data_IF_762028068106
#
_entry.id   IF_762028068106
#
_cell.length_a   1.000
_cell.length_b   1.000
_cell.length_c   1.000
_cell.angle_alpha   90.00
_cell.angle_beta   90.00
_cell.angle_gamma   90.00
#
_symmetry.space_group_name_H-M   'P 1'
#
loop_
_entity.id
_entity.type
_entity.pdbx_description
1 polymer ?
2 water ?
#
# COMPACT_ATOMS: atom_id res chain seq x y z
N UNK A 27 -22.89 23.69 -16.55
CA UNK A 27 -23.83 23.83 -15.41
C UNK A 27 -23.21 24.56 -14.20
N UNK A 28 -23.33 25.89 -14.19
CA UNK A 28 -22.61 26.77 -13.24
C UNK A 28 -22.76 26.41 -11.76
N UNK A 29 -23.95 26.00 -11.34
CA UNK A 29 -24.24 25.68 -9.93
C UNK A 29 -23.63 24.35 -9.49
N UNK A 30 -23.11 23.58 -10.45
CA UNK A 30 -22.49 22.29 -10.17
C UNK A 30 -20.94 22.29 -10.09
N UNK A 31 -20.31 23.48 -10.14
CA UNK A 31 -18.84 23.57 -10.30
C UNK A 31 -18.05 22.87 -9.19
N UNK A 32 -18.41 23.11 -7.92
CA UNK A 32 -17.77 22.45 -6.79
C UNK A 32 -17.93 20.92 -6.79
N UNK A 33 -19.17 20.40 -6.94
CA UNK A 33 -19.26 18.95 -7.01
C UNK A 33 -18.49 18.35 -8.17
N UNK A 34 -18.43 19.03 -9.31
CA UNK A 34 -17.75 18.51 -10.48
C UNK A 34 -16.26 18.37 -10.18
N UNK A 35 -15.71 19.39 -9.51
CA UNK A 35 -14.28 19.44 -9.13
C UNK A 35 -13.96 18.28 -8.19
N UNK A 36 -14.76 18.14 -7.13
CA UNK A 36 -14.55 17.06 -6.17
C UNK A 36 -14.65 15.67 -6.84
N UNK A 37 -15.71 15.48 -7.63
CA UNK A 37 -15.91 14.26 -8.41
C UNK A 37 -14.68 13.89 -9.25
N UNK A 38 -14.25 14.83 -10.10
CA UNK A 38 -13.11 14.62 -10.95
C UNK A 38 -11.87 14.37 -10.10
N UNK A 39 -11.75 15.04 -8.95
CA UNK A 39 -10.62 14.85 -8.07
C UNK A 39 -10.56 13.45 -7.54
N UNK A 40 -11.70 12.98 -6.97
CA UNK A 40 -11.84 11.63 -6.41
C UNK A 40 -11.59 10.55 -7.44
N UNK A 41 -12.13 10.74 -8.63
CA UNK A 41 -11.94 9.74 -9.69
C UNK A 41 -10.50 9.61 -10.10
N UNK A 42 -9.82 10.73 -10.32
CA UNK A 42 -8.49 10.75 -10.89
C UNK A 42 -7.44 10.34 -9.88
N UNK A 43 -7.58 10.77 -8.62
CA UNK A 43 -6.64 10.35 -7.57
C UNK A 43 -6.81 8.95 -6.97
N UNK A 44 -8.00 8.37 -7.12
CA UNK A 44 -8.21 6.95 -6.76
C UNK A 44 -7.68 6.02 -7.90
N UNK A 45 -7.59 6.56 -9.10
CA UNK A 45 -7.16 5.79 -10.26
C UNK A 45 -5.65 5.93 -10.46
N UNK A 46 -5.16 7.16 -10.36
CA UNK A 46 -3.73 7.45 -10.52
C UNK A 46 -3.18 7.84 -9.14
N UNK A 47 -2.85 9.08 -8.93
CA UNK A 47 -2.52 9.54 -7.60
C UNK A 47 -2.31 11.02 -7.73
N UNK A 48 -1.93 11.66 -6.62
CA UNK A 48 -1.71 13.09 -6.58
C UNK A 48 -0.58 13.58 -7.50
N UNK A 49 0.62 12.96 -7.39
CA UNK A 49 1.79 13.33 -8.22
C UNK A 49 1.56 13.25 -9.75
N UNK A 50 0.62 12.40 -10.18
CA UNK A 50 0.34 12.12 -11.59
C UNK A 50 -0.67 13.08 -12.21
N UNK A 51 -1.41 13.75 -11.36
CA UNK A 51 -2.57 14.46 -11.85
C UNK A 51 -2.42 15.95 -11.63
N UNK A 52 -2.40 16.71 -12.73
CA UNK A 52 -2.33 18.16 -12.65
C UNK A 52 -3.71 18.80 -12.62
N UNK A 53 -3.74 20.09 -12.29
CA UNK A 53 -4.97 20.86 -12.26
C UNK A 53 -5.67 20.93 -13.61
N UNK A 54 -4.91 21.10 -14.70
CA UNK A 54 -5.55 21.16 -16.00
C UNK A 54 -6.31 19.91 -16.35
N UNK A 55 -5.76 18.75 -16.01
CA UNK A 55 -6.48 17.48 -16.23
C UNK A 55 -7.81 17.43 -15.44
N UNK A 56 -7.77 17.86 -14.18
CA UNK A 56 -8.99 17.99 -13.35
C UNK A 56 -10.03 18.90 -14.00
N UNK A 57 -9.61 20.08 -14.47
CA UNK A 57 -10.51 21.05 -15.07
C UNK A 57 -11.19 20.47 -16.31
N UNK A 58 -10.38 19.81 -17.15
CA UNK A 58 -10.85 19.20 -18.38
C UNK A 58 -11.86 18.07 -18.11
N UNK A 59 -11.62 17.25 -17.10
CA UNK A 59 -12.59 16.25 -16.70
C UNK A 59 -13.87 16.86 -16.06
N UNK A 60 -13.71 17.85 -15.20
CA UNK A 60 -14.82 18.53 -14.55
C UNK A 60 -15.61 19.47 -15.48
N UNK A 61 -14.98 19.89 -16.60
CA UNK A 61 -15.55 20.86 -17.53
C UNK A 61 -15.95 22.14 -16.80
N UNK A 62 -15.06 22.62 -15.90
CA UNK A 62 -15.27 23.90 -15.20
C UNK A 62 -14.08 24.83 -15.53
N UNK A 63 -14.34 26.15 -15.69
CA UNK A 63 -13.25 27.14 -15.90
C UNK A 63 -12.27 27.31 -14.71
N UNK A 64 -11.03 27.69 -15.03
CA UNK A 64 -9.95 27.86 -14.06
C UNK A 64 -10.29 28.85 -12.91
N UNK A 65 -11.03 29.89 -13.27
CA UNK A 65 -11.48 30.86 -12.31
C UNK A 65 -12.40 30.27 -11.26
N UNK A 66 -13.12 29.19 -11.61
CA UNK A 66 -13.98 28.48 -10.66
C UNK A 66 -13.21 27.58 -9.70
N UNK A 67 -12.15 26.94 -10.19
CA UNK A 67 -11.24 26.23 -9.36
C UNK A 67 -10.63 27.17 -8.30
N UNK A 68 -10.16 28.34 -8.71
CA UNK A 68 -9.47 29.25 -7.75
C UNK A 68 -10.42 30.01 -6.85
N UNK A 69 -11.69 30.02 -7.20
CA UNK A 69 -12.72 30.53 -6.33
C UNK A 69 -12.77 29.71 -5.04
N UNK A 70 -12.65 28.40 -5.16
CA UNK A 70 -12.82 27.47 -4.08
C UNK A 70 -11.51 27.04 -3.45
N UNK A 71 -10.44 26.92 -4.22
CA UNK A 71 -9.21 26.29 -3.69
C UNK A 71 -8.06 27.21 -3.98
N UNK A 72 -7.12 27.35 -3.06
CA UNK A 72 -6.06 28.30 -3.38
C UNK A 72 -5.00 27.72 -4.28
N UNK A 73 -4.86 26.42 -4.23
CA UNK A 73 -3.90 25.68 -5.04
C UNK A 73 -4.22 24.18 -5.00
N UNK A 74 -3.45 23.41 -5.76
CA UNK A 74 -3.54 21.95 -5.78
C UNK A 74 -3.50 21.32 -4.36
N UNK A 75 -2.65 21.84 -3.49
CA UNK A 75 -2.54 21.31 -2.12
C UNK A 75 -3.83 21.51 -1.31
N UNK A 76 -4.48 22.66 -1.45
CA UNK A 76 -5.71 22.96 -0.72
C UNK A 76 -6.86 22.10 -1.25
N UNK A 77 -6.89 21.93 -2.58
CA UNK A 77 -7.72 20.94 -3.27
C UNK A 77 -7.56 19.49 -2.81
N UNK A 78 -6.34 18.98 -2.87
CA UNK A 78 -6.02 17.68 -2.26
C UNK A 78 -6.53 17.47 -0.83
N UNK A 79 -6.37 18.45 0.07
CA UNK A 79 -6.93 18.34 1.43
C UNK A 79 -8.44 18.32 1.51
N UNK A 80 -9.08 19.09 0.65
CA UNK A 80 -10.52 19.06 0.47
C UNK A 80 -10.98 17.69 -0.01
N UNK A 81 -10.20 17.06 -0.87
CA UNK A 81 -10.57 15.71 -1.36
C UNK A 81 -10.48 14.68 -0.26
N UNK A 82 -9.47 14.77 0.59
CA UNK A 82 -9.36 13.90 1.75
C UNK A 82 -10.58 14.09 2.69
N UNK A 83 -10.94 15.34 3.00
CA UNK A 83 -12.16 15.62 3.79
C UNK A 83 -13.42 15.08 3.13
N UNK A 84 -13.49 15.12 1.80
CA UNK A 84 -14.69 14.62 1.09
C UNK A 84 -14.78 13.10 1.17
N UNK A 85 -13.62 12.46 0.97
CA UNK A 85 -13.47 11.01 1.01
C UNK A 85 -13.73 10.49 2.44
N UNK A 86 -13.19 11.15 3.44
CA UNK A 86 -13.56 10.80 4.81
C UNK A 86 -15.08 10.77 5.05
N UNK A 87 -15.81 11.73 4.50
CA UNK A 87 -17.26 11.84 4.74
C UNK A 87 -18.01 10.73 4.03
N UNK A 88 -17.62 10.46 2.79
CA UNK A 88 -18.39 9.53 2.01
C UNK A 88 -18.10 8.11 2.43
N UNK A 89 -16.84 7.87 2.80
CA UNK A 89 -16.42 6.58 3.30
C UNK A 89 -17.02 6.23 4.65
N UNK A 90 -17.18 7.22 5.53
CA UNK A 90 -17.83 7.03 6.81
C UNK A 90 -19.24 6.47 6.61
N UNK A 91 -19.94 6.91 5.56
CA UNK A 91 -21.29 6.39 5.27
C UNK A 91 -21.34 4.95 4.80
N UNK A 92 -20.29 4.51 4.14
CA UNK A 92 -20.21 3.13 3.74
C UNK A 92 -19.93 2.22 4.97
N UNK A 93 -19.05 2.67 5.85
CA UNK A 93 -18.83 2.01 7.13
C UNK A 93 -20.07 2.00 8.02
N UNK A 94 -20.89 3.04 7.97
CA UNK A 94 -22.11 3.13 8.75
C UNK A 94 -23.05 1.99 8.38
N UNK A 95 -23.12 1.70 7.09
CA UNK A 95 -24.01 0.67 6.54
C UNK A 95 -23.64 -0.69 7.14
N UNK A 96 -22.34 -0.98 7.16
CA UNK A 96 -21.83 -2.24 7.66
C UNK A 96 -21.76 -2.25 9.20
N UNK A 97 -20.94 -1.37 9.76
CA UNK A 97 -20.63 -1.39 11.20
C UNK A 97 -21.81 -1.10 12.10
N UNK A 98 -22.78 -0.31 11.62
CA UNK A 98 -23.96 0.04 12.44
C UNK A 98 -25.22 -0.82 12.18
N UNK A 99 -25.08 -1.84 11.34
CA UNK A 99 -26.18 -2.78 11.07
C UNK A 99 -26.40 -3.77 12.22
N UNK A 100 -27.43 -3.50 13.02
CA UNK A 100 -27.80 -4.29 14.21
C UNK A 100 -28.48 -5.62 13.91
N UNK A 101 -28.80 -5.89 12.64
CA UNK A 101 -29.24 -7.24 12.28
C UNK A 101 -28.07 -8.25 12.09
N UNK A 102 -26.83 -7.76 12.15
CA UNK A 102 -25.67 -8.64 11.97
C UNK A 102 -24.85 -8.75 13.25
N UNK A 103 -24.23 -9.93 13.45
CA UNK A 103 -23.23 -10.12 14.50
C UNK A 103 -22.03 -9.24 14.17
N UNK A 104 -21.29 -8.80 15.20
CA UNK A 104 -20.10 -8.01 14.87
C UNK A 104 -19.19 -8.51 13.72
N UNK A 105 -18.81 -9.77 13.71
CA UNK A 105 -17.87 -10.21 12.66
C UNK A 105 -18.50 -10.27 11.29
N UNK A 106 -19.80 -10.58 11.24
CA UNK A 106 -20.54 -10.49 9.99
C UNK A 106 -20.64 -9.09 9.40
N UNK A 107 -20.67 -8.04 10.25
CA UNK A 107 -20.58 -6.66 9.79
C UNK A 107 -19.24 -6.34 9.13
N UNK A 108 -18.17 -6.96 9.61
CA UNK A 108 -16.86 -6.76 9.02
C UNK A 108 -16.78 -7.43 7.64
N UNK A 109 -17.34 -8.63 7.53
CA UNK A 109 -17.41 -9.36 6.25
C UNK A 109 -18.30 -8.64 5.24
N UNK A 110 -19.40 -8.03 5.71
CA UNK A 110 -20.24 -7.20 4.84
C UNK A 110 -19.48 -6.00 4.24
N UNK A 111 -18.73 -5.27 5.07
CA UNK A 111 -17.92 -4.15 4.62
C UNK A 111 -16.95 -4.53 3.50
N UNK A 112 -16.21 -5.62 3.70
CA UNK A 112 -15.23 -6.08 2.69
C UNK A 112 -15.88 -6.60 1.39
N UNK A 113 -17.07 -7.15 1.52
CA UNK A 113 -17.89 -7.58 0.41
C UNK A 113 -18.36 -6.38 -0.44
N UNK A 115 -17.05 -3.17 -0.30
CA UNK A 115 -15.92 -2.48 -0.82
C UNK A 115 -15.46 -3.18 -2.10
N UNK A 116 -15.43 -4.51 -2.12
CA UNK A 116 -15.12 -5.24 -3.35
C UNK A 116 -16.11 -4.98 -4.49
N UNK A 117 -17.41 -4.96 -4.17
CA UNK A 117 -18.45 -4.62 -5.13
C UNK A 117 -18.25 -3.23 -5.74
N UNK A 118 -17.88 -2.27 -4.88
CA UNK A 118 -17.55 -0.94 -5.32
C UNK A 118 -16.37 -0.98 -6.27
N UNK A 120 -15.21 -3.46 -8.05
CA UNK A 120 -15.58 -4.25 -9.25
C UNK A 120 -16.31 -3.44 -10.35
N UNK A 121 -16.97 -2.34 -9.95
CA UNK A 121 -17.71 -1.46 -10.88
C UNK A 121 -16.82 -0.80 -11.90
N UNK A 122 -15.56 -0.54 -11.51
CA UNK A 122 -14.65 0.13 -12.40
C UNK A 122 -13.47 -0.75 -12.71
N UNK A 123 -13.74 -2.04 -12.88
CA UNK A 123 -12.72 -3.04 -13.18
C UNK A 123 -11.50 -3.14 -12.26
N UNK A 124 -11.62 -2.78 -10.97
CA UNK A 124 -10.47 -2.75 -10.03
C UNK A 124 -9.39 -1.74 -10.39
N UNK A 125 -9.73 -0.73 -11.18
CA UNK A 125 -8.82 0.34 -11.57
C UNK A 125 -8.75 1.46 -10.51
N UNK A 126 -9.70 1.47 -9.58
CA UNK A 126 -9.77 2.51 -8.57
C UNK A 126 -9.63 1.94 -7.17
N UNK A 127 -8.69 2.51 -6.43
CA UNK A 127 -8.40 2.03 -5.10
C UNK A 127 -8.85 3.00 -4.04
N UNK A 128 -8.13 2.94 -2.91
CA UNK A 128 -8.40 3.81 -1.80
C UNK A 128 -7.63 5.11 -2.01
N UNK A 129 -8.31 6.24 -1.88
CA UNK A 129 -7.65 7.54 -1.96
C UNK A 129 -6.55 7.70 -0.89
N UNK A 130 -6.88 7.25 0.32
CA UNK A 130 -6.00 7.38 1.47
C UNK A 130 -4.76 6.51 1.35
N UNK A 131 -4.95 5.33 0.77
CA UNK A 131 -3.81 4.44 0.50
C UNK A 131 -2.96 4.99 -0.61
N UNK A 132 -3.60 5.43 -1.71
CA UNK A 132 -2.83 6.04 -2.81
C UNK A 132 -1.98 7.21 -2.33
N UNK A 133 -2.56 8.14 -1.58
CA UNK A 133 -1.81 9.31 -1.17
C UNK A 133 -0.78 8.95 -0.10
N UNK A 134 -1.16 8.05 0.81
CA UNK A 134 -0.28 7.57 1.87
C UNK A 134 1.05 7.02 1.36
N UNK A 135 0.95 6.15 0.36
CA UNK A 135 2.11 5.64 -0.33
C UNK A 135 3.00 6.71 -1.00
N UNK A 136 2.42 7.78 -1.54
CA UNK A 136 3.27 8.82 -2.13
C UNK A 136 3.63 10.00 -1.22
N UNK A 138 6.16 10.94 0.40
CA UNK A 138 7.41 11.64 0.15
C UNK A 138 7.29 12.81 -0.84
N UNK A 139 6.28 12.77 -1.72
CA UNK A 139 6.12 13.82 -2.74
C UNK A 139 5.00 14.83 -2.41
N UNK A 140 4.41 14.70 -1.22
CA UNK A 140 3.27 15.51 -0.81
C UNK A 140 3.67 16.63 0.12
N UNK A 141 2.90 17.75 0.12
CA UNK A 141 3.06 18.85 1.09
C UNK A 141 2.94 18.28 2.50
N UNK A 142 3.69 18.77 3.49
CA UNK A 142 3.63 18.08 4.79
C UNK A 142 2.30 18.12 5.60
N UNK A 143 1.40 19.05 5.27
CA UNK A 143 -0.01 19.08 5.76
C UNK A 143 -0.76 17.74 5.64
N UNK A 144 -0.48 17.03 4.55
CA UNK A 144 -1.14 15.78 4.21
C UNK A 144 -0.90 14.69 5.25
N UNK A 145 0.30 14.62 5.84
CA UNK A 145 0.64 13.57 6.79
C UNK A 145 -0.42 13.40 7.91
N UNK A 146 -0.68 14.45 8.65
CA UNK A 146 -1.64 14.42 9.75
C UNK A 146 -3.06 14.20 9.24
N UNK A 147 -3.37 14.74 8.07
CA UNK A 147 -4.71 14.60 7.53
C UNK A 147 -4.92 13.14 7.15
N UNK A 148 -3.94 12.52 6.47
CA UNK A 148 -4.07 11.11 6.08
C UNK A 148 -4.09 10.17 7.29
N UNK A 149 -3.20 10.41 8.25
CA UNK A 149 -3.13 9.58 9.44
C UNK A 149 -4.45 9.70 10.25
N UNK A 150 -5.01 10.91 10.29
CA UNK A 150 -6.26 11.17 11.01
C UNK A 150 -7.39 10.29 10.52
N UNK A 151 -7.55 10.19 9.20
CA UNK A 151 -8.62 9.40 8.60
C UNK A 151 -8.49 7.88 8.95
N UNK A 152 -7.28 7.36 8.79
CA UNK A 152 -6.94 5.97 9.11
C UNK A 152 -7.20 5.60 10.58
N UNK A 153 -6.79 6.49 11.48
CA UNK A 153 -7.05 6.31 12.88
C UNK A 153 -8.54 6.33 13.19
N UNK A 154 -9.32 7.12 12.46
CA UNK A 154 -10.77 7.05 12.62
C UNK A 154 -11.32 5.68 12.26
N UNK A 155 -10.90 5.17 11.10
CA UNK A 155 -11.30 3.86 10.66
C UNK A 155 -10.93 2.78 11.68
N UNK A 156 -9.72 2.86 12.20
CA UNK A 156 -9.20 1.95 13.21
C UNK A 156 -9.99 2.01 14.53
N UNK A 157 -10.34 3.20 14.98
CA UNK A 157 -11.18 3.35 16.19
C UNK A 157 -12.58 2.73 16.02
N UNK A 158 -13.16 2.86 14.84
CA UNK A 158 -14.49 2.28 14.60
C UNK A 158 -14.40 0.75 14.61
N UNK A 159 -13.31 0.23 14.06
CA UNK A 159 -13.07 -1.20 13.90
C UNK A 159 -12.74 -1.88 15.24
N UNK A 160 -11.92 -1.24 16.07
CA UNK A 160 -11.65 -1.72 17.43
C UNK A 160 -12.93 -1.80 18.24
N UNK A 161 -13.80 -0.81 18.09
CA UNK A 161 -15.09 -0.83 18.78
C UNK A 161 -15.91 -2.04 18.32
N UNK A 162 -15.89 -2.31 17.00
CA UNK A 162 -16.49 -3.51 16.43
C UNK A 162 -15.93 -4.78 17.08
N UNK A 163 -14.60 -4.85 17.15
CA UNK A 163 -13.90 -5.95 17.82
C UNK A 163 -14.22 -6.07 19.32
N UNK A 164 -14.37 -4.96 20.05
CA UNK A 164 -14.81 -5.04 21.45
C UNK A 164 -16.21 -5.64 21.58
N UNK A 165 -17.10 -5.31 20.65
CA UNK A 165 -18.41 -5.95 20.63
C UNK A 165 -18.35 -7.43 20.23
N UNK A 166 -17.44 -7.79 19.33
CA UNK A 166 -17.18 -9.20 19.02
C UNK A 166 -16.68 -9.97 20.24
N UNK A 167 -15.90 -9.34 21.11
CA UNK A 167 -15.47 -9.98 22.36
C UNK A 167 -16.60 -10.17 23.36
N UNK A 168 -17.43 -9.14 23.49
CA UNK A 168 -18.50 -9.07 24.49
C UNK A 168 -19.64 -10.04 24.22
N UNK A 169 -19.58 -10.69 23.05
CA UNK A 169 -20.59 -11.63 22.64
C UNK A 169 -19.96 -13.00 22.28
N UNK A 170 -18.66 -13.15 22.50
CA UNK A 170 -17.99 -14.43 22.33
C UNK A 170 -17.46 -14.82 20.95
N UNK A 171 -17.51 -13.89 20.01
CA UNK A 171 -17.06 -14.13 18.62
C UNK A 171 -15.55 -14.06 18.45
N UNK A 172 -14.93 -13.25 19.30
CA UNK A 172 -13.50 -13.05 19.36
C UNK A 172 -13.05 -13.51 20.74
N UNK A 173 -11.85 -14.09 20.84
CA UNK A 173 -11.43 -14.61 22.14
C UNK A 173 -10.97 -13.45 23.02
N UNK A 174 -11.20 -13.56 24.32
CA UNK A 174 -10.78 -12.54 25.30
C UNK A 174 -9.28 -12.29 25.21
N UNK A 175 -8.58 -13.25 24.64
CA UNK A 175 -7.15 -13.19 24.35
C UNK A 175 -6.65 -11.99 23.53
N UNK A 176 -7.35 -11.66 22.44
CA UNK A 176 -6.96 -10.64 21.48
C UNK A 176 -7.07 -9.20 21.96
N UNK A 177 -6.12 -8.35 21.54
CA UNK A 177 -6.24 -6.91 21.74
C UNK A 177 -7.04 -6.29 20.57
N UNK A 178 -8.25 -5.74 20.87
CA UNK A 178 -9.08 -5.16 19.78
C UNK A 178 -8.40 -4.01 19.03
N UNK A 179 -7.61 -3.19 19.71
CA UNK A 179 -6.92 -2.09 19.02
C UNK A 179 -5.81 -2.55 18.07
N UNK A 180 -5.04 -3.55 18.51
CA UNK A 180 -3.95 -4.14 17.72
C UNK A 180 -4.48 -4.86 16.49
N UNK A 181 -5.57 -5.58 16.71
CA UNK A 181 -6.23 -6.28 15.61
C UNK A 181 -6.84 -5.28 14.59
N UNK A 182 -7.45 -4.21 15.09
CA UNK A 182 -8.01 -3.16 14.22
C UNK A 182 -6.90 -2.52 13.36
N UNK A 183 -5.72 -2.30 13.96
CA UNK A 183 -4.63 -1.72 13.26
C UNK A 183 -4.10 -2.73 12.25
N UNK A 184 -3.93 -3.98 12.65
CA UNK A 184 -3.49 -4.99 11.70
C UNK A 184 -4.49 -5.16 10.54
N UNK A 185 -5.82 -5.16 10.82
CA UNK A 185 -6.83 -5.14 9.73
C UNK A 185 -6.61 -4.02 8.69
N UNK A 186 -6.46 -2.77 9.14
CA UNK A 186 -6.32 -1.65 8.21
C UNK A 186 -4.97 -1.60 7.47
N UNK A 187 -3.89 -2.03 8.15
CA UNK A 187 -2.59 -2.24 7.48
C UNK A 187 -2.77 -3.26 6.32
N UNK A 188 -3.38 -4.41 6.62
CA UNK A 188 -3.50 -5.47 5.64
C UNK A 188 -4.47 -5.19 4.52
N UNK A 189 -5.61 -4.57 4.88
CA UNK A 189 -6.64 -4.21 3.89
C UNK A 189 -6.21 -3.19 2.84
N UNK A 190 -5.45 -2.19 3.26
CA UNK A 190 -4.87 -1.24 2.31
C UNK A 190 -3.86 -1.91 1.34
N UNK A 191 -3.15 -2.93 1.83
CA UNK A 191 -2.18 -3.66 1.02
C UNK A 191 -2.86 -4.62 0.08
N UNK A 192 -4.00 -5.18 0.52
CA UNK A 192 -4.87 -6.01 -0.35
C UNK A 192 -5.47 -5.15 -1.50
N UNK A 193 -5.94 -3.96 -1.19
CA UNK A 193 -6.41 -3.03 -2.21
C UNK A 193 -5.32 -2.64 -3.20
N UNK A 194 -4.13 -2.31 -2.69
CA UNK A 194 -2.99 -2.08 -3.55
C UNK A 194 -2.84 -3.17 -4.59
N UNK A 195 -2.87 -4.42 -4.10
CA UNK A 195 -2.66 -5.63 -4.89
C UNK A 195 -3.80 -5.95 -5.85
N UNK A 196 -5.04 -5.69 -5.42
CA UNK A 196 -6.22 -5.83 -6.29
C UNK A 196 -6.19 -4.84 -7.46
N UNK A 197 -5.78 -3.61 -7.21
CA UNK A 197 -5.60 -2.60 -8.27
C UNK A 197 -4.41 -2.86 -9.24
N UNK A 198 -3.29 -3.33 -8.71
CA UNK A 198 -2.21 -3.88 -9.51
C UNK A 198 -2.58 -5.12 -10.38
N UNK A 199 -3.24 -6.11 -9.80
CA UNK A 199 -3.58 -7.33 -10.53
C UNK A 199 -4.88 -7.24 -11.34
N UNK A 200 -5.65 -6.18 -11.10
CA UNK A 200 -6.96 -5.95 -11.72
C UNK A 200 -7.92 -7.11 -11.49
N UNK A 201 -8.01 -7.58 -10.25
CA UNK A 201 -8.86 -8.70 -9.86
C UNK A 201 -9.07 -8.75 -8.33
N UNK A 202 -10.14 -9.42 -7.86
CA UNK A 202 -10.38 -9.40 -6.40
C UNK A 202 -9.58 -10.41 -5.58
N UNK A 203 -8.80 -11.27 -6.22
CA UNK A 203 -8.08 -12.35 -5.54
C UNK A 203 -7.30 -11.96 -4.29
N UNK A 204 -6.51 -10.85 -4.34
CA UNK A 204 -5.79 -10.43 -3.13
C UNK A 204 -6.69 -10.03 -1.97
N UNK A 205 -7.90 -9.55 -2.29
CA UNK A 205 -8.88 -9.25 -1.29
C UNK A 205 -9.32 -10.52 -0.58
N UNK A 206 -9.59 -11.58 -1.34
CA UNK A 206 -10.11 -12.81 -0.78
C UNK A 206 -9.01 -13.49 0.03
N UNK A 207 -7.82 -13.42 -0.52
CA UNK A 207 -6.63 -14.01 0.10
C UNK A 207 -6.35 -13.36 1.45
N UNK A 208 -6.36 -12.02 1.48
CA UNK A 208 -6.20 -11.31 2.74
C UNK A 208 -7.28 -11.67 3.81
N UNK A 209 -8.56 -11.65 3.45
CA UNK A 209 -9.63 -11.83 4.44
C UNK A 209 -9.77 -13.28 4.90
N UNK A 210 -9.52 -14.19 3.98
CA UNK A 210 -9.50 -15.61 4.27
C UNK A 210 -8.47 -15.88 5.37
N UNK A 211 -7.28 -15.33 5.20
CA UNK A 211 -6.18 -15.55 6.16
C UNK A 211 -6.38 -14.76 7.47
N UNK A 212 -6.85 -13.53 7.37
CA UNK A 212 -7.17 -12.70 8.55
C UNK A 212 -8.30 -13.28 9.42
N UNK A 213 -9.27 -13.91 8.76
CA UNK A 213 -10.44 -14.55 9.41
C UNK A 213 -10.09 -15.65 10.43
N UNK A 214 -8.87 -16.20 10.33
CA UNK A 214 -8.31 -17.18 11.27
C UNK A 214 -8.08 -16.59 12.66
N UNK A 215 -7.94 -15.27 12.74
CA UNK A 215 -7.75 -14.61 14.03
C UNK A 215 -8.99 -14.70 14.92
N UNK A 216 -10.13 -15.07 14.32
CA UNK A 216 -11.42 -15.11 15.01
C UNK A 216 -11.84 -16.52 15.40
N UNK A 217 -12.66 -16.62 16.43
CA UNK A 217 -13.15 -17.93 16.90
C UNK A 217 -14.10 -18.57 15.88
N UNK B 29 32.46 4.92 -15.97
CA UNK B 29 32.92 3.93 -14.94
C UNK B 29 31.74 3.68 -14.01
N UNK B 30 31.55 4.67 -13.14
CA UNK B 30 30.51 4.68 -12.16
C UNK B 30 29.29 5.44 -12.64
N UNK B 31 29.24 5.78 -13.92
CA UNK B 31 28.06 6.45 -14.50
C UNK B 31 26.79 5.62 -14.36
N UNK B 32 26.82 4.38 -14.84
CA UNK B 32 25.70 3.46 -14.68
C UNK B 32 25.30 3.22 -13.22
N UNK B 33 26.25 2.87 -12.35
CA UNK B 33 25.92 2.68 -10.96
C UNK B 33 25.36 3.92 -10.29
N UNK B 34 25.83 5.10 -10.65
CA UNK B 34 25.32 6.30 -9.99
C UNK B 34 23.90 6.60 -10.41
N UNK B 35 23.54 6.23 -11.63
CA UNK B 35 22.19 6.40 -12.15
C UNK B 35 21.21 5.46 -11.46
N UNK B 36 21.62 4.20 -11.35
CA UNK B 36 20.85 3.22 -10.63
C UNK B 36 20.63 3.64 -9.18
N UNK B 37 21.69 3.98 -8.49
CA UNK B 37 21.63 4.46 -7.11
C UNK B 37 20.64 5.64 -6.88
N UNK B 38 20.80 6.70 -7.69
CA UNK B 38 19.95 7.88 -7.69
C UNK B 38 18.48 7.47 -7.91
N UNK B 39 18.26 6.59 -8.90
CA UNK B 39 16.94 6.01 -9.20
C UNK B 39 16.29 5.24 -8.07
N UNK B 40 17.03 4.32 -7.45
CA UNK B 40 16.55 3.58 -6.29
C UNK B 40 16.23 4.47 -5.05
N UNK B 41 17.05 5.48 -4.78
CA UNK B 41 16.77 6.44 -3.68
C UNK B 41 15.50 7.27 -3.91
N UNK B 42 15.34 7.76 -5.13
CA UNK B 42 14.20 8.56 -5.46
C UNK B 42 12.92 7.73 -5.60
N UNK B 43 12.98 6.55 -6.18
CA UNK B 43 11.75 5.74 -6.29
C UNK B 43 11.29 5.05 -4.96
N UNK B 44 12.22 4.71 -4.06
CA UNK B 44 11.82 4.22 -2.73
C UNK B 44 11.25 5.33 -1.82
N UNK B 45 11.69 6.56 -2.05
CA UNK B 45 11.28 7.66 -1.23
C UNK B 45 10.04 8.40 -1.74
N UNK B 46 9.96 8.59 -3.06
CA UNK B 46 8.80 9.28 -3.63
C UNK B 46 7.94 8.37 -4.47
N UNK B 47 8.53 7.85 -5.54
CA UNK B 47 7.83 7.05 -6.53
C UNK B 47 8.19 7.57 -7.90
N UNK B 48 7.72 6.89 -8.94
CA UNK B 48 8.06 7.18 -10.32
C UNK B 48 7.47 8.47 -10.83
N UNK B 49 6.21 8.72 -10.48
CA UNK B 49 5.46 9.89 -11.03
C UNK B 49 6.08 11.26 -10.70
N UNK B 50 6.69 11.34 -9.52
CA UNK B 50 7.32 12.56 -8.97
C UNK B 50 8.69 12.92 -9.50
N UNK B 51 9.35 12.02 -10.23
CA UNK B 51 10.77 12.18 -10.53
C UNK B 51 11.11 12.17 -12.04
N UNK B 52 11.76 13.23 -12.53
CA UNK B 52 12.18 13.25 -13.92
C UNK B 52 13.66 13.01 -14.08
N UNK B 53 14.09 12.85 -15.32
CA UNK B 53 15.48 12.55 -15.66
C UNK B 53 16.44 13.61 -15.11
N UNK B 54 16.04 14.88 -15.17
CA UNK B 54 16.87 15.98 -14.68
C UNK B 54 17.16 15.93 -13.17
N UNK B 55 16.15 15.61 -12.33
CA UNK B 55 16.37 15.42 -10.88
C UNK B 55 17.39 14.34 -10.65
N UNK B 56 17.19 13.23 -11.36
CA UNK B 56 18.07 12.06 -11.33
C UNK B 56 19.55 12.38 -11.67
N UNK B 57 19.80 13.13 -12.72
CA UNK B 57 21.15 13.55 -13.13
C UNK B 57 21.84 14.47 -12.12
N UNK B 58 21.09 15.39 -11.52
CA UNK B 58 21.59 16.22 -10.45
C UNK B 58 21.99 15.36 -9.23
N UNK B 59 21.14 14.40 -8.86
CA UNK B 59 21.42 13.54 -7.73
C UNK B 59 22.58 12.56 -8.00
N UNK B 60 22.69 12.08 -9.25
CA UNK B 60 23.73 11.14 -9.66
C UNK B 60 25.04 11.86 -9.95
N UNK B 61 24.94 13.14 -10.33
CA UNK B 61 26.07 14.00 -10.74
C UNK B 61 26.74 13.41 -12.00
N UNK B 62 25.87 13.06 -12.94
CA UNK B 62 26.21 12.31 -14.15
C UNK B 62 25.62 13.10 -15.33
N UNK B 63 26.38 13.26 -16.42
CA UNK B 63 25.84 13.97 -17.58
C UNK B 63 24.66 13.27 -18.24
N UNK B 64 23.77 14.07 -18.83
CA UNK B 64 22.63 13.61 -19.62
C UNK B 64 23.01 12.56 -20.68
N UNK B 65 24.14 12.75 -21.36
CA UNK B 65 24.61 11.80 -22.36
C UNK B 65 24.88 10.41 -21.82
N UNK B 66 25.25 10.30 -20.54
CA UNK B 66 25.40 8.99 -19.95
C UNK B 66 24.02 8.35 -19.70
N UNK B 67 23.04 9.14 -19.27
CA UNK B 67 21.72 8.62 -19.13
C UNK B 67 21.25 7.92 -20.41
N UNK B 68 21.35 8.62 -21.54
CA UNK B 68 20.86 8.10 -22.82
C UNK B 68 21.75 7.05 -23.50
N UNK B 69 22.98 6.93 -23.02
CA UNK B 69 23.84 5.80 -23.39
C UNK B 69 23.31 4.49 -22.78
N UNK B 70 22.85 4.51 -21.52
CA UNK B 70 22.31 3.30 -20.93
C UNK B 70 20.82 3.01 -21.12
N UNK B 71 19.96 4.04 -21.16
CA UNK B 71 18.53 3.81 -21.18
C UNK B 71 17.90 4.61 -22.31
N UNK B 72 16.81 4.13 -22.92
CA UNK B 72 16.20 4.84 -24.05
C UNK B 72 15.42 6.07 -23.59
N UNK B 73 14.86 5.98 -22.38
CA UNK B 73 13.93 6.96 -21.86
C UNK B 73 13.61 6.60 -20.41
N UNK B 74 12.73 7.38 -19.78
CA UNK B 74 12.37 7.21 -18.38
C UNK B 74 11.76 5.82 -18.10
N UNK B 75 10.84 5.36 -18.97
CA UNK B 75 10.16 4.06 -18.82
C UNK B 75 11.15 2.93 -18.83
N UNK B 76 12.18 3.04 -19.66
CA UNK B 76 13.17 1.99 -19.79
C UNK B 76 14.10 1.97 -18.53
N UNK B 77 14.44 3.15 -18.04
CA UNK B 77 15.08 3.33 -16.74
C UNK B 77 14.25 2.74 -15.60
N UNK B 78 12.95 3.00 -15.63
CA UNK B 78 12.05 2.45 -14.64
C UNK B 78 12.13 0.94 -14.53
N UNK B 79 12.07 0.26 -15.68
CA UNK B 79 12.24 -1.18 -15.76
C UNK B 79 13.62 -1.66 -15.33
N UNK B 80 14.67 -0.97 -15.73
CA UNK B 80 16.01 -1.30 -15.22
C UNK B 80 16.02 -1.20 -13.68
N UNK B 81 15.35 -0.19 -13.12
CA UNK B 81 15.34 -0.04 -11.65
C UNK B 81 14.60 -1.17 -10.93
N UNK B 82 13.46 -1.60 -11.50
CA UNK B 82 12.75 -2.78 -11.01
C UNK B 82 13.70 -4.00 -10.94
N UNK B 83 14.39 -4.27 -12.06
CA UNK B 83 15.27 -5.41 -12.15
C UNK B 83 16.44 -5.31 -11.15
N UNK B 84 16.97 -4.11 -10.98
CA UNK B 84 18.10 -3.91 -10.06
C UNK B 84 17.63 -4.09 -8.62
N UNK B 85 16.39 -3.71 -8.33
CA UNK B 85 15.86 -3.84 -6.97
C UNK B 85 15.60 -5.32 -6.64
N UNK B 86 15.14 -6.05 -7.65
CA UNK B 86 14.93 -7.47 -7.55
C UNK B 86 16.25 -8.22 -7.26
N UNK B 87 17.32 -7.89 -7.97
CA UNK B 87 18.63 -8.50 -7.68
C UNK B 87 19.16 -8.22 -6.27
N UNK B 88 19.11 -6.97 -5.84
CA UNK B 88 19.53 -6.60 -4.50
C UNK B 88 18.69 -7.28 -3.43
N UNK B 89 17.38 -7.20 -3.54
CA UNK B 89 16.47 -7.67 -2.52
C UNK B 89 16.53 -9.20 -2.38
N UNK B 90 16.81 -9.90 -3.47
CA UNK B 90 17.06 -11.33 -3.46
C UNK B 90 18.23 -11.71 -2.51
N UNK B 91 19.28 -10.88 -2.47
CA UNK B 91 20.41 -11.14 -1.57
C UNK B 91 20.03 -10.93 -0.10
N UNK B 92 19.04 -10.07 0.13
CA UNK B 92 18.59 -9.79 1.47
C UNK B 92 17.80 -11.02 1.95
N UNK B 93 16.97 -11.58 1.06
CA UNK B 93 16.20 -12.78 1.38
C UNK B 93 17.13 -13.98 1.49
N UNK B 94 18.18 -14.05 0.66
CA UNK B 94 19.21 -15.08 0.85
C UNK B 94 19.77 -15.06 2.26
N UNK B 95 20.20 -13.90 2.71
CA UNK B 95 20.80 -13.79 4.03
C UNK B 95 19.86 -14.32 5.11
N UNK B 96 18.56 -13.99 5.04
CA UNK B 96 17.61 -14.40 6.09
C UNK B 96 17.07 -15.83 5.90
N UNK B 97 16.52 -16.10 4.71
CA UNK B 97 15.82 -17.37 4.41
C UNK B 97 16.72 -18.60 4.28
N UNK B 98 17.99 -18.38 3.92
CA UNK B 98 18.93 -19.48 3.77
C UNK B 98 19.87 -19.62 4.98
N UNK B 99 19.54 -18.97 6.09
CA UNK B 99 20.36 -19.10 7.29
C UNK B 99 19.91 -20.33 8.04
N UNK B 100 20.58 -21.43 7.74
CA UNK B 100 20.25 -22.69 8.30
C UNK B 100 20.63 -22.85 9.75
N UNK B 101 21.24 -21.84 10.37
CA UNK B 101 21.47 -21.90 11.83
C UNK B 101 20.24 -21.43 12.59
N UNK B 102 19.20 -21.06 11.86
CA UNK B 102 18.00 -20.46 12.47
C UNK B 102 16.83 -21.35 12.12
N UNK B 103 15.96 -21.59 13.11
CA UNK B 103 14.69 -22.29 12.82
C UNK B 103 13.90 -21.40 11.84
N UNK B 104 12.96 -21.97 11.07
CA UNK B 104 12.35 -21.24 9.94
C UNK B 104 11.59 -19.95 10.29
N UNK B 105 10.83 -19.97 11.36
CA UNK B 105 10.13 -18.78 11.83
C UNK B 105 11.09 -17.68 12.32
N UNK B 106 12.19 -18.07 12.97
CA UNK B 106 13.24 -17.17 13.36
C UNK B 106 13.90 -16.51 12.14
N UNK B 107 13.90 -17.19 10.99
CA UNK B 107 14.39 -16.58 9.74
C UNK B 107 13.49 -15.47 9.23
N UNK B 108 12.17 -15.65 9.35
CA UNK B 108 11.20 -14.64 8.99
C UNK B 108 11.36 -13.40 9.90
N UNK B 109 11.56 -13.62 11.19
CA UNK B 109 11.77 -12.53 12.15
C UNK B 109 13.10 -11.78 11.92
N UNK B 110 14.14 -12.51 11.50
CA UNK B 110 15.39 -11.88 11.15
C UNK B 110 15.15 -10.99 9.93
N UNK B 111 14.37 -11.48 8.96
CA UNK B 111 14.08 -10.70 7.77
C UNK B 111 13.38 -9.38 8.09
N UNK B 112 12.30 -9.46 8.82
CA UNK B 112 11.58 -8.24 9.18
C UNK B 112 12.40 -7.33 10.08
N UNK B 113 13.24 -7.89 10.94
CA UNK B 113 14.14 -7.07 11.75
C UNK B 113 15.18 -6.38 10.86
N UNK B 115 15.00 -5.76 7.53
CA UNK B 115 14.25 -4.77 6.76
C UNK B 115 13.99 -3.44 7.57
N UNK B 116 13.58 -3.56 8.82
CA UNK B 116 13.40 -2.39 9.69
C UNK B 116 14.70 -1.60 9.98
N UNK B 117 15.83 -2.30 10.16
CA UNK B 117 17.15 -1.65 10.35
C UNK B 117 17.54 -0.86 9.13
N UNK B 118 17.24 -1.40 7.94
CA UNK B 118 17.49 -0.76 6.68
C UNK B 118 16.64 0.48 6.54
N UNK B 120 15.40 2.30 9.11
CA UNK B 120 15.87 3.23 10.16
C UNK B 120 17.08 4.08 9.80
N UNK B 121 17.89 3.59 8.87
CA UNK B 121 19.04 4.31 8.33
C UNK B 121 18.70 5.66 7.72
N UNK B 122 17.49 5.78 7.18
CA UNK B 122 17.05 7.01 6.53
C UNK B 122 15.77 7.51 7.17
N UNK B 123 15.68 7.30 8.49
CA UNK B 123 14.53 7.74 9.29
C UNK B 123 13.17 7.36 8.73
N UNK B 124 13.07 6.18 8.12
CA UNK B 124 11.82 5.64 7.55
C UNK B 124 11.25 6.39 6.34
N UNK B 125 12.06 7.22 5.73
CA UNK B 125 11.71 7.94 4.50
C UNK B 125 11.63 7.07 3.25
N UNK B 126 12.30 5.92 3.26
CA UNK B 126 12.37 5.05 2.10
C UNK B 126 11.68 3.71 2.33
N UNK B 127 10.77 3.35 1.43
CA UNK B 127 10.00 2.12 1.52
C UNK B 127 10.43 1.18 0.42
N UNK B 128 9.48 0.38 -0.05
CA UNK B 128 9.75 -0.66 -1.05
C UNK B 128 9.48 -0.12 -2.44
N UNK B 129 10.44 -0.28 -3.34
CA UNK B 129 10.29 0.19 -4.72
C UNK B 129 9.06 -0.47 -5.36
N UNK B 130 8.84 -1.73 -5.02
CA UNK B 130 7.78 -2.50 -5.66
C UNK B 130 6.38 -2.04 -5.20
N UNK B 131 6.22 -1.82 -3.90
CA UNK B 131 4.99 -1.31 -3.32
C UNK B 131 4.69 0.11 -3.75
N UNK B 132 5.70 0.97 -3.81
CA UNK B 132 5.54 2.32 -4.37
C UNK B 132 5.05 2.33 -5.82
N UNK B 133 5.75 1.61 -6.70
CA UNK B 133 5.31 1.44 -8.09
C UNK B 133 3.95 0.74 -8.21
N UNK B 134 3.77 -0.34 -7.45
CA UNK B 134 2.51 -1.05 -7.41
C UNK B 134 1.31 -0.14 -7.15
N UNK B 135 1.41 0.78 -6.18
CA UNK B 135 0.35 1.72 -5.84
C UNK B 135 0.10 2.74 -6.92
N UNK B 136 1.13 3.15 -7.66
CA UNK B 136 0.96 4.08 -8.79
C UNK B 136 0.58 3.40 -10.09
N UNK B 138 -1.74 2.82 -12.02
CA UNK B 138 -2.63 3.53 -12.96
C UNK B 138 -1.96 4.60 -13.84
N UNK B 139 -0.78 5.06 -13.45
CA UNK B 139 -0.04 6.11 -14.17
C UNK B 139 1.28 5.61 -14.73
N UNK B 140 1.54 4.31 -14.62
CA UNK B 140 2.76 3.70 -15.14
C UNK B 140 2.54 3.18 -16.56
N UNK B 141 3.62 3.01 -17.35
CA UNK B 141 3.48 2.22 -18.63
C UNK B 141 3.09 0.76 -18.39
N UNK B 142 2.18 0.24 -19.22
CA UNK B 142 1.73 -1.17 -19.19
C UNK B 142 2.76 -2.32 -18.95
N UNK B 143 3.97 -2.21 -19.51
CA UNK B 143 5.13 -3.11 -19.26
C UNK B 143 5.39 -3.39 -17.78
N UNK B 144 5.10 -2.38 -16.97
CA UNK B 144 5.43 -2.39 -15.55
C UNK B 144 4.59 -3.40 -14.79
N UNK B 145 3.36 -3.63 -15.24
CA UNK B 145 2.46 -4.46 -14.46
C UNK B 145 3.06 -5.87 -14.28
N UNK B 146 3.36 -6.55 -15.37
CA UNK B 146 3.88 -7.91 -15.33
C UNK B 146 5.28 -8.02 -14.62
N UNK B 147 6.10 -6.98 -14.76
CA UNK B 147 7.40 -6.98 -14.11
C UNK B 147 7.24 -6.84 -12.60
N UNK B 148 6.28 -6.05 -12.14
CA UNK B 148 6.07 -5.86 -10.70
C UNK B 148 5.45 -7.12 -10.08
N UNK B 149 4.46 -7.68 -10.79
CA UNK B 149 3.82 -8.91 -10.34
C UNK B 149 4.82 -10.06 -10.29
N UNK B 150 5.73 -10.14 -11.26
CA UNK B 150 6.74 -11.24 -11.26
C UNK B 150 7.65 -11.21 -10.03
N UNK B 151 7.98 -10.02 -9.58
CA UNK B 151 8.85 -9.84 -8.44
C UNK B 151 8.09 -10.21 -7.16
N UNK B 152 6.89 -9.68 -6.99
CA UNK B 152 6.03 -10.11 -5.85
C UNK B 152 5.82 -11.63 -5.74
N UNK B 153 5.60 -12.29 -6.89
CA UNK B 153 5.46 -13.75 -6.97
C UNK B 153 6.73 -14.53 -6.63
N UNK B 154 7.87 -14.08 -7.11
CA UNK B 154 9.16 -14.66 -6.68
C UNK B 154 9.36 -14.66 -5.14
N UNK B 155 9.03 -13.55 -4.48
CA UNK B 155 9.10 -13.45 -3.02
C UNK B 155 8.10 -14.37 -2.33
N UNK B 156 6.89 -14.50 -2.87
CA UNK B 156 5.87 -15.35 -2.27
C UNK B 156 6.29 -16.83 -2.37
N UNK B 157 6.80 -17.26 -3.52
CA UNK B 157 7.32 -18.63 -3.66
C UNK B 157 8.39 -18.98 -2.62
N UNK B 158 9.27 -18.02 -2.38
CA UNK B 158 10.35 -18.17 -1.39
C UNK B 158 9.81 -18.26 0.05
N UNK B 159 8.78 -17.47 0.33
CA UNK B 159 8.16 -17.44 1.66
C UNK B 159 7.34 -18.70 1.89
N UNK B 160 6.63 -19.15 0.85
CA UNK B 160 5.91 -20.43 0.88
C UNK B 160 6.86 -21.57 1.24
N UNK B 161 8.04 -21.60 0.63
CA UNK B 161 9.02 -22.67 0.88
C UNK B 161 9.45 -22.59 2.36
N UNK B 162 9.73 -21.39 2.85
CA UNK B 162 10.01 -21.21 4.27
C UNK B 162 8.88 -21.75 5.14
N UNK B 163 7.62 -21.50 4.75
CA UNK B 163 6.46 -21.91 5.53
C UNK B 163 6.21 -23.42 5.55
N UNK B 164 6.49 -24.10 4.42
CA UNK B 164 6.50 -25.57 4.36
C UNK B 164 7.51 -26.19 5.32
N UNK B 165 8.66 -25.58 5.39
CA UNK B 165 9.69 -25.97 6.33
C UNK B 165 9.24 -25.73 7.78
N UNK B 166 8.57 -24.61 8.07
CA UNK B 166 7.97 -24.42 9.42
C UNK B 166 6.96 -25.51 9.79
N UNK B 167 6.20 -26.00 8.81
CA UNK B 167 5.25 -27.09 9.03
C UNK B 167 5.96 -28.41 9.34
N UNK B 168 7.02 -28.70 8.59
CA UNK B 168 7.79 -29.91 8.80
C UNK B 168 8.33 -30.02 10.23
N UNK B 169 8.57 -28.92 10.90
CA UNK B 169 9.00 -29.03 12.30
C UNK B 169 7.98 -28.57 13.35
N UNK B 170 6.75 -28.35 12.94
CA UNK B 170 5.65 -28.06 13.86
C UNK B 170 5.69 -26.65 14.38
N UNK B 171 6.25 -25.74 13.60
CA UNK B 171 6.22 -24.32 13.95
C UNK B 171 4.94 -23.68 13.44
N UNK B 172 4.39 -24.27 12.39
CA UNK B 172 3.15 -23.87 11.78
C UNK B 172 2.31 -25.14 11.63
N UNK B 173 1.03 -25.08 12.01
CA UNK B 173 0.19 -26.26 12.03
C UNK B 173 -0.17 -26.75 10.63
N UNK B 174 -0.52 -28.03 10.56
CA UNK B 174 -0.84 -28.68 9.29
C UNK B 174 -2.08 -28.09 8.61
N UNK B 175 -3.01 -27.50 9.36
CA UNK B 175 -4.21 -26.94 8.70
C UNK B 175 -4.06 -25.59 7.97
N UNK B 176 -2.83 -25.08 7.86
CA UNK B 176 -2.55 -23.86 7.11
C UNK B 176 -2.07 -24.22 5.70
N UNK B 177 -2.29 -23.31 4.75
CA UNK B 177 -1.79 -23.46 3.39
C UNK B 177 -0.57 -22.57 3.25
N UNK B 178 0.62 -23.14 3.01
CA UNK B 178 1.82 -22.29 2.94
C UNK B 178 1.76 -21.18 1.88
N UNK B 179 1.17 -21.47 0.71
CA UNK B 179 1.08 -20.50 -0.40
C UNK B 179 0.11 -19.37 -0.06
N UNK B 180 -1.04 -19.71 0.51
CA UNK B 180 -2.02 -18.70 0.93
C UNK B 180 -1.41 -17.84 2.04
N UNK B 181 -0.76 -18.46 3.00
CA UNK B 181 -0.10 -17.74 4.06
C UNK B 181 1.03 -16.82 3.55
N UNK B 182 1.76 -17.26 2.53
CA UNK B 182 2.84 -16.47 1.94
C UNK B 182 2.27 -15.26 1.21
N UNK B 183 1.12 -15.44 0.58
CA UNK B 183 0.54 -14.34 -0.14
C UNK B 183 0.05 -13.30 0.88
N UNK B 184 -0.67 -13.74 1.93
CA UNK B 184 -1.08 -12.86 3.01
C UNK B 184 0.12 -12.15 3.66
N UNK B 185 1.26 -12.83 3.85
CA UNK B 185 2.42 -12.17 4.46
C UNK B 185 2.85 -10.94 3.62
N UNK B 186 2.97 -11.12 2.30
CA UNK B 186 3.43 -10.04 1.43
C UNK B 186 2.42 -8.93 1.25
N UNK B 187 1.13 -9.28 1.18
CA UNK B 187 0.07 -8.30 1.17
C UNK B 187 0.19 -7.37 2.39
N UNK B 188 0.28 -7.95 3.58
CA UNK B 188 0.31 -7.16 4.80
C UNK B 188 1.63 -6.45 5.04
N UNK B 189 2.75 -7.07 4.65
CA UNK B 189 4.08 -6.50 4.85
C UNK B 189 4.28 -5.22 4.03
N UNK B 190 3.88 -5.22 2.76
CA UNK B 190 3.87 -3.99 1.96
C UNK B 190 2.93 -2.91 2.55
N UNK B 191 1.76 -3.32 3.02
CA UNK B 191 0.88 -2.43 3.80
C UNK B 191 1.54 -1.82 5.05
N UNK B 192 2.37 -2.60 5.74
CA UNK B 192 3.10 -2.14 6.93
C UNK B 192 4.17 -1.12 6.56
N UNK B 193 4.90 -1.40 5.48
CA UNK B 193 5.89 -0.46 4.98
C UNK B 193 5.24 0.83 4.51
N UNK B 194 4.07 0.77 3.88
CA UNK B 194 3.36 1.99 3.48
C UNK B 194 3.12 2.88 4.73
N UNK B 195 2.62 2.26 5.79
CA UNK B 195 2.26 2.95 7.00
C UNK B 195 3.49 3.47 7.73
N UNK B 196 4.57 2.69 7.79
CA UNK B 196 5.80 3.16 8.45
C UNK B 196 6.39 4.38 7.77
N UNK B 197 6.39 4.39 6.44
CA UNK B 197 6.88 5.51 5.65
C UNK B 197 5.95 6.72 5.78
N UNK B 198 4.65 6.48 5.93
CA UNK B 198 3.70 7.58 6.16
C UNK B 198 3.91 8.18 7.55
N UNK B 199 4.11 7.35 8.56
CA UNK B 199 4.19 7.81 9.94
C UNK B 199 5.63 8.06 10.35
N UNK B 200 6.58 7.69 9.50
CA UNK B 200 8.04 7.86 9.73
C UNK B 200 8.48 7.23 11.04
N UNK B 201 8.06 5.99 11.28
CA UNK B 201 8.37 5.31 12.51
C UNK B 201 8.14 3.83 12.31
N UNK B 202 8.76 2.99 13.16
CA UNK B 202 8.67 1.54 13.02
C UNK B 202 7.36 0.89 13.49
N UNK B 203 6.61 1.56 14.36
CA UNK B 203 5.39 1.00 14.98
C UNK B 203 4.43 0.21 14.06
N UNK B 204 4.11 0.71 12.84
CA UNK B 204 3.32 -0.18 11.97
C UNK B 204 3.97 -1.54 11.61
N UNK B 205 5.29 -1.60 11.47
CA UNK B 205 5.98 -2.90 11.23
C UNK B 205 5.72 -3.85 12.42
N UNK B 206 5.78 -3.31 13.64
CA UNK B 206 5.64 -4.08 14.86
C UNK B 206 4.19 -4.58 15.00
N UNK B 207 3.21 -3.73 14.71
CA UNK B 207 1.81 -4.15 14.77
C UNK B 207 1.59 -5.30 13.82
N UNK B 208 1.97 -5.10 12.55
CA UNK B 208 1.79 -6.17 11.56
C UNK B 208 2.42 -7.48 12.02
N UNK B 209 3.71 -7.45 12.35
CA UNK B 209 4.40 -8.69 12.69
C UNK B 209 3.94 -9.32 14.01
N UNK B 210 3.54 -8.52 14.98
CA UNK B 210 3.07 -9.09 16.23
C UNK B 210 1.74 -9.84 16.03
N UNK B 211 0.84 -9.28 15.24
CA UNK B 211 -0.46 -9.92 14.96
C UNK B 211 -0.33 -11.08 13.95
N UNK B 212 0.41 -10.90 12.87
CA UNK B 212 0.61 -11.97 11.93
C UNK B 212 1.27 -13.16 12.61
N UNK B 213 2.10 -12.87 13.61
CA UNK B 213 2.85 -13.92 14.29
C UNK B 213 1.94 -14.92 14.98
N UNK B 214 0.68 -14.58 15.13
CA UNK B 214 -0.23 -15.42 15.86
C UNK B 214 -0.80 -16.56 15.01
N UNK B 215 -0.55 -16.53 13.70
CA UNK B 215 -0.77 -17.70 12.83
C UNK B 215 0.12 -18.91 13.13
N UNK B 216 1.21 -18.71 13.87
CA UNK B 216 2.16 -19.80 14.25
C UNK B 216 1.85 -20.38 15.60
N UNK B 217 2.26 -21.62 15.87
CA UNK B 217 1.88 -22.33 17.12
C UNK B 217 2.56 -21.74 18.39
#
# INVERSE_FOLDING_TARGET
SNAXPLTDTPPSVPQKPRRGRPRGAPDASLAHQSLIRAGLEHLTEKGYSSVGVDEILKAARVPKGSFYHYFRNKADFGLALIEAYDTYFARLLDQAFLDGSLAPLARLRLFTRXAEEGXARHGFRRGCLVGNLGQEXGALPDDFRAALIGVLETWQRRTAQLFREAQACGELSADHDPDALAEAFWIGWEGAILRAKLELRPDPLHSFTRTFGRHFVTRTQE
SNAXPLTDTPPSVPQKPRRGRPRGAPDASLAHQSLIRAGLEHLTEKGYSSVGVDEILKAARVPKGSFYHYFRNKADFGLALIEAYDTYFARLLDQAFLDGSLAPLARLRLFTRXAEEGXARHGFRRGCLVGNLGQEXGALPDDFRAALIGVLETWQRRTAQLFREAQACGELSADHDPDALAEAFWIGWEGAILRAKLELRPDPLHSFTRTFGRHFVTRTQE
#
